data_IF_788062432562
#
_entry.id   IF_788062432562
#
_cell.length_a   1.000
_cell.length_b   1.000
_cell.length_c   1.000
_cell.angle_alpha   90.00
_cell.angle_beta   90.00
_cell.angle_gamma   90.00
#
_symmetry.space_group_name_H-M   'P 1'
#
loop_
_entity.id
_entity.type
_entity.pdbx_description
1 polymer ?
#
# COMPACT_ATOMS: atom_id res chain seq x y z
N UNK A 1 74.49 -38.45 35.46
CA UNK A 1 73.63 -39.64 34.49
C UNK A 1 72.84 -38.44 33.74
N UNK A 2 72.22 -38.90 32.66
CA UNK A 2 72.01 -38.31 31.70
C UNK A 2 70.82 -37.69 31.18
N UNK A 3 70.17 -37.17 31.08
CA UNK A 3 68.66 -36.78 30.12
C UNK A 3 67.38 -36.84 30.88
N UNK A 4 66.38 -36.12 30.07
CA UNK A 4 66.37 -34.97 29.37
C UNK A 4 65.05 -33.90 29.18
N UNK A 5 64.77 -32.79 28.64
CA UNK A 5 63.89 -31.61 28.17
C UNK A 5 62.42 -32.44 28.37
N UNK A 6 61.90 -31.52 28.86
CA UNK A 6 60.80 -31.05 27.99
C UNK A 6 60.12 -29.40 28.45
N UNK A 7 59.77 -28.32 26.99
CA UNK A 7 59.30 -27.42 26.99
C UNK A 7 57.92 -27.47 26.24
N UNK A 8 57.12 -27.54 27.30
CA UNK A 8 55.27 -27.85 26.88
C UNK A 8 55.19 -26.47 26.37
N UNK A 9 55.53 -26.27 24.70
CA UNK A 9 54.99 -25.09 24.36
C UNK A 9 53.21 -25.15 23.99
N UNK A 10 53.07 -24.11 24.30
CA UNK A 10 51.66 -22.88 23.93
C UNK A 10 50.42 -23.93 23.49
N UNK A 11 49.65 -23.64 24.72
CA UNK A 11 48.06 -23.97 24.48
C UNK A 11 47.30 -23.05 24.62
N UNK A 12 47.24 -21.69 23.83
CA UNK A 12 46.77 -20.53 23.98
C UNK A 12 45.90 -19.89 22.65
N UNK A 13 46.60 -20.83 22.16
CA UNK A 13 46.02 -20.34 20.48
C UNK A 13 44.66 -20.69 19.67
N UNK A 14 43.60 -21.91 20.45
CA UNK A 14 42.34 -22.53 20.09
C UNK A 14 41.02 -21.73 20.00
N UNK A 15 41.42 -20.73 21.34
CA UNK A 15 39.95 -20.12 21.82
C UNK A 15 39.68 -19.02 21.28
N UNK A 16 40.51 -18.25 20.44
CA UNK A 16 40.72 -16.49 19.74
C UNK A 16 39.99 -17.31 18.18
N UNK A 17 40.33 -18.24 17.74
CA UNK A 17 39.96 -18.34 15.97
C UNK A 17 38.70 -19.14 16.20
N UNK A 18 38.52 -19.92 16.72
CA UNK A 18 36.94 -20.55 16.88
C UNK A 18 36.05 -19.52 17.22
N UNK A 19 35.82 -18.20 17.93
CA UNK A 19 35.21 -17.31 18.60
C UNK A 19 34.72 -16.56 17.28
N UNK A 20 36.65 -16.07 16.44
CA UNK A 20 36.15 -15.30 15.36
C UNK A 20 35.71 -15.95 14.25
N UNK A 21 35.44 -17.80 14.47
CA UNK A 21 34.57 -18.20 13.19
C UNK A 21 33.15 -18.37 13.90
N UNK A 22 33.13 -18.25 14.70
CA UNK A 22 31.53 -18.32 15.51
C UNK A 22 30.71 -16.70 15.07
N UNK A 23 31.73 -15.81 15.96
CA UNK A 23 31.50 -14.46 15.25
C UNK A 23 31.13 -14.36 13.77
N UNK A 24 31.90 -14.79 12.85
CA UNK A 24 31.80 -14.72 11.02
C UNK A 24 30.44 -15.72 11.18
N UNK A 25 30.81 -16.65 11.37
CA UNK A 25 29.07 -17.48 11.10
C UNK A 25 27.85 -16.63 11.58
N UNK A 26 27.54 -16.62 12.50
CA UNK A 26 26.80 -15.74 13.53
C UNK A 26 26.10 -14.11 12.40
N UNK A 27 27.37 -13.59 11.86
CA UNK A 27 27.25 -12.48 10.99
C UNK A 27 26.71 -12.84 9.76
N UNK A 28 27.23 -13.79 8.81
CA UNK A 28 26.78 -14.24 7.63
C UNK A 28 25.37 -15.16 7.40
N UNK A 29 24.63 -15.36 9.06
CA UNK A 29 23.80 -16.08 8.89
C UNK A 29 22.12 -14.94 9.60
N UNK A 30 23.19 -13.81 9.83
CA UNK A 30 21.98 -12.68 10.57
C UNK A 30 21.48 -12.20 8.82
N UNK A 31 22.70 -12.02 8.04
CA UNK A 31 22.59 -11.55 6.50
C UNK A 31 21.53 -12.44 6.09
N UNK A 32 21.90 -13.05 5.75
CA UNK A 32 21.30 -14.63 5.14
C UNK A 32 19.80 -14.67 5.79
N UNK A 33 19.40 -14.41 6.83
CA UNK A 33 18.13 -14.09 7.60
C UNK A 33 17.34 -12.60 7.12
N UNK A 34 18.41 -11.79 6.68
CA UNK A 34 18.08 -10.51 6.20
C UNK A 34 17.95 -10.44 5.03
N UNK A 35 18.59 -11.08 3.90
CA UNK A 35 18.28 -11.03 2.47
C UNK A 35 17.16 -12.20 2.11
N UNK A 36 17.00 -13.07 3.34
CA UNK A 36 15.71 -13.81 2.92
C UNK A 36 14.41 -13.32 1.90
N UNK A 37 14.14 -13.95 1.19
CA UNK A 37 12.39 -13.30 0.71
C UNK A 37 11.72 -13.98 1.76
N UNK A 38 12.00 -14.51 2.82
CA UNK A 38 10.80 -14.58 3.61
C UNK A 38 11.52 -14.09 5.09
N UNK A 39 11.89 -12.44 5.26
CA UNK A 39 12.68 -12.35 6.11
C UNK A 39 11.08 -10.76 6.31
N UNK A 40 11.68 -10.34 7.21
CA UNK A 40 10.53 -9.33 7.79
C UNK A 40 10.34 -8.17 6.95
N UNK A 41 10.83 -7.87 5.95
CA UNK A 41 10.47 -6.94 5.25
C UNK A 41 9.50 -7.73 3.41
N UNK A 42 9.40 -8.92 3.74
CA UNK A 42 8.00 -8.91 3.04
C UNK A 42 7.06 -9.20 3.37
N UNK A 43 7.06 -8.98 4.94
CA UNK A 43 5.60 -8.98 5.70
C UNK A 43 5.26 -7.82 5.86
N UNK A 44 6.45 -6.93 5.98
CA UNK A 44 5.94 -5.37 6.03
C UNK A 44 5.22 -4.60 4.37
N UNK A 45 5.94 -5.41 3.94
CA UNK A 45 5.35 -4.49 2.03
C UNK A 45 3.75 -5.33 2.15
N UNK A 46 3.58 -6.95 2.45
CA UNK A 46 2.24 -7.53 2.36
C UNK A 46 1.70 -6.70 3.39
N UNK A 47 1.89 -6.36 4.06
CA UNK A 47 0.94 -5.55 5.25
C UNK A 47 0.30 -4.41 4.72
N UNK A 48 1.38 -3.01 3.89
CA UNK A 48 1.13 -2.10 3.42
C UNK A 48 0.51 -2.72 2.05
N UNK A 49 0.57 -3.49 1.45
CA UNK A 49 -0.46 -3.56 0.57
C UNK A 49 -1.81 -4.10 0.81
N UNK A 50 -1.87 -4.71 1.64
CA UNK A 50 -3.05 -4.91 2.41
C UNK A 50 -4.12 -4.19 3.14
N UNK A 51 -3.39 -2.80 3.42
CA UNK A 51 -4.18 -1.81 3.80
C UNK A 51 -4.35 -1.01 2.91
N UNK A 52 -3.30 -0.51 1.86
CA UNK A 52 -3.82 0.13 0.76
C UNK A 52 -4.65 -0.22 -0.04
N UNK A 53 -5.01 -1.82 -0.18
CA UNK A 53 -6.15 -2.35 -1.07
C UNK A 53 -7.68 -2.50 -0.01
N UNK A 54 -7.30 -2.63 1.14
CA UNK A 54 -8.20 -2.35 2.39
C UNK A 54 -8.73 -0.85 2.10
N UNK A 55 -7.83 0.18 2.05
CA UNK A 55 -8.61 1.42 2.04
C UNK A 55 -9.24 1.42 0.59
N UNK A 56 -9.06 1.49 -0.29
CA UNK A 56 -9.31 1.67 -1.70
C UNK A 56 -10.86 0.67 -1.77
N UNK A 57 -10.76 -0.74 -1.17
CA UNK A 57 -12.28 -1.08 -1.17
C UNK A 57 -13.26 -0.37 -0.31
N UNK A 58 -12.81 0.26 0.38
CA UNK A 58 -13.67 1.12 1.25
C UNK A 58 -14.14 2.37 0.79
N UNK A 59 -13.63 2.67 0.15
CA UNK A 59 -13.57 3.87 -0.89
C UNK A 59 -14.50 3.35 -1.67
N UNK A 60 -14.74 2.19 -2.69
CA UNK A 60 -15.08 2.02 -3.79
C UNK A 60 -16.03 1.57 -3.68
N UNK A 61 -16.79 0.95 -1.88
CA UNK A 61 -18.11 0.53 -1.46
C UNK A 61 -18.59 1.43 -1.41
N UNK A 62 -18.29 2.47 -0.83
CA UNK A 62 -18.93 3.99 -0.60
C UNK A 62 -18.99 5.03 -1.89
N UNK A 63 -18.44 4.88 -2.65
CA UNK A 63 -19.12 5.34 -4.23
C UNK A 63 -20.17 4.59 -4.67
N UNK A 64 -19.93 3.70 -4.63
CA UNK A 64 -20.84 2.20 -5.37
C UNK A 64 -22.25 2.48 -4.26
N UNK A 65 -22.29 3.27 -2.84
CA UNK A 65 -23.28 3.00 -2.39
C UNK A 65 -23.76 4.08 -2.91
N UNK A 66 -23.43 5.37 -2.91
CA UNK A 66 -24.05 7.02 -3.30
C UNK A 66 -24.19 7.03 -4.98
N UNK A 67 -23.76 6.11 -5.49
CA UNK A 67 -24.15 5.58 -7.03
C UNK A 67 -25.52 5.06 -7.20
N UNK A 68 -25.47 4.10 -6.53
CA UNK A 68 -27.29 3.32 -6.50
C UNK A 68 -27.72 4.50 -5.81
N UNK A 69 -27.91 4.78 -4.91
CA UNK A 69 -28.54 6.14 -4.38
C UNK A 69 -28.94 7.46 -5.87
N UNK A 70 -28.19 7.51 -6.23
CA UNK A 70 -28.05 8.67 -7.57
C UNK A 70 -29.31 7.56 -8.57
N UNK A 71 -28.48 6.55 -9.32
CA UNK A 71 -29.15 5.84 -9.95
C UNK A 71 -31.11 5.77 -9.29
N UNK A 72 -31.05 4.57 -8.14
CA UNK A 72 -32.67 4.94 -7.32
C UNK A 72 -33.37 6.52 -7.73
N UNK A 73 -32.61 7.38 -7.39
CA UNK A 73 -33.19 9.02 -7.42
C UNK A 73 -33.67 9.14 -8.89
N UNK A 74 -32.36 8.85 -9.97
CA UNK A 74 -32.93 9.03 -11.57
C UNK A 74 -34.05 8.07 -12.20
N UNK A 75 -34.14 7.12 -11.58
CA UNK A 75 -35.12 6.27 -12.12
C UNK A 75 -36.86 6.44 -11.59
N UNK A 76 -36.64 6.91 -10.17
CA UNK A 76 -37.69 6.95 -9.38
C UNK A 76 -38.27 8.98 -8.90
N UNK A 77 -37.52 9.81 -8.98
CA UNK A 77 -37.92 10.52 -8.54
C UNK A 77 -37.93 11.95 -10.41
N UNK A 78 -38.90 12.24 -10.80
CA UNK A 78 -39.03 12.91 -11.76
C UNK A 78 -38.37 14.24 -11.60
N UNK A 79 -38.52 14.91 -10.23
CA UNK A 79 -38.01 16.30 -9.92
C UNK A 79 -36.83 16.53 -10.20
N UNK A 80 -35.73 15.26 -9.54
CA UNK A 80 -34.52 15.04 -9.31
C UNK A 80 -34.19 14.85 -11.07
N UNK A 81 -34.64 14.09 -12.49
CA UNK A 81 -33.94 14.13 -13.50
C UNK A 81 -34.49 15.36 -14.27
N UNK A 82 -35.58 16.25 -13.55
CA UNK A 82 -35.95 17.21 -14.30
C UNK A 82 -35.01 18.62 -14.04
N UNK A 83 -34.48 18.19 -12.34
CA UNK A 83 -33.47 19.25 -12.10
C UNK A 83 -31.69 19.07 -12.92
N UNK A 84 -31.65 17.53 -12.89
CA UNK A 84 -30.16 17.29 -14.05
C UNK A 84 -30.67 17.25 -15.23
N UNK A 85 -31.29 17.24 -15.95
CA UNK A 85 -32.02 17.88 -17.29
C UNK A 85 -32.06 18.97 -17.41
N UNK A 86 -32.46 19.85 -16.69
CA UNK A 86 -32.02 21.77 -16.67
C UNK A 86 -30.15 21.73 -16.38
N UNK A 87 -29.86 21.72 -14.95
CA UNK A 87 -28.94 21.91 -15.03
C UNK A 87 -27.70 21.25 -15.66
N UNK A 88 -27.50 20.23 -16.39
CA UNK A 88 -26.32 19.16 -16.91
C UNK A 88 -26.31 19.38 -18.22
N UNK A 89 -27.90 19.68 -18.99
CA UNK A 89 -28.07 19.74 -20.42
C UNK A 89 -28.95 21.04 -20.71
N UNK A 90 -29.18 21.82 -20.03
CA UNK A 90 -29.67 23.29 -20.23
C UNK A 90 -31.76 22.42 -20.96
N UNK A 91 -31.87 21.04 -20.92
CA UNK A 91 -33.21 21.11 -21.14
C UNK A 91 -34.18 21.97 -20.29
N UNK A 92 -35.31 22.23 -21.28
CA UNK A 92 -36.27 23.10 -20.97
C UNK A 92 -37.73 22.27 -20.97
N UNK A 93 -38.86 22.25 -20.65
CA UNK A 93 -40.07 21.56 -20.87
C UNK A 93 -41.03 22.06 -22.26
N UNK A 94 -41.26 21.48 -23.10
CA UNK A 94 -41.87 22.11 -24.32
C UNK A 94 -43.01 23.54 -24.16
N UNK A 95 -43.21 24.44 -23.40
CA UNK A 95 -44.11 25.16 -22.81
C UNK A 95 -43.03 26.40 -21.94
N UNK A 96 -41.79 25.97 -21.80
CA UNK A 96 -41.06 26.59 -20.93
C UNK A 96 -39.50 27.07 -22.57
N UNK A 97 -39.59 29.04 -22.23
CA UNK A 97 -39.10 30.03 -22.78
C UNK A 97 -37.71 30.18 -22.22
N UNK A 98 -36.69 30.10 -22.75
CA UNK A 98 -35.04 30.51 -22.14
C UNK A 98 -35.08 32.62 -22.75
N UNK A 99 -34.80 33.13 -21.71
CA UNK A 99 -34.44 34.53 -22.12
C UNK A 99 -33.33 34.47 -21.94
N UNK A 100 -32.28 35.21 -22.88
CA UNK A 100 -31.13 35.40 -22.77
C UNK A 100 -30.70 36.90 -22.78
N UNK A 101 -30.23 37.55 -21.76
CA UNK A 101 -30.02 38.81 -21.47
C UNK A 101 -28.67 39.34 -21.90
N UNK A 102 -27.99 38.53 -22.66
CA UNK A 102 -26.26 38.85 -23.49
C UNK A 102 -26.40 39.74 -24.16
N UNK A 103 -26.01 40.90 -24.25
CA UNK A 103 -25.84 41.76 -25.46
C UNK A 103 -25.59 41.27 -27.02
N UNK A 104 -26.48 41.23 -27.80
CA UNK A 104 -26.04 40.87 -29.16
C UNK A 104 -24.76 41.72 -29.33
N UNK A 105 -23.89 40.84 -29.57
CA UNK A 105 -22.33 41.78 -30.11
C UNK A 105 -23.25 41.76 -31.60
N UNK A 106 -23.07 42.85 -32.11
CA UNK A 106 -23.17 42.91 -33.91
C UNK A 106 -21.52 43.22 -34.21
#
# INVERSE_FOLDING_TARGET
MRHPHQPKFQQHQGKRTTRQLFLVFLAIFTIWMALSPYGLWQYYKVSREFKNLRQENQRLETENRELLIQITRLQNDPVYIEEIARRDFGLLKKNELLFDFRPRSR
#
